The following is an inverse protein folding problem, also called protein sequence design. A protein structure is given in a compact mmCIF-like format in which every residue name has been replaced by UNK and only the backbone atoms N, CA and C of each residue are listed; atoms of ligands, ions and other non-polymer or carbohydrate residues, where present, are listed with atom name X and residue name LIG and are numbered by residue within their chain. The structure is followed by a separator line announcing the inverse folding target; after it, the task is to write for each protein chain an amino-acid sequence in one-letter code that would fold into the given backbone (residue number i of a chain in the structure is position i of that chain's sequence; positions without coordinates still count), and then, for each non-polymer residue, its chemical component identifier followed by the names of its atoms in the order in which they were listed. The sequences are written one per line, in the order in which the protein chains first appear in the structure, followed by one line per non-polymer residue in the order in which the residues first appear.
data_IF_353004324319
#
_entry.id   IF_353004324319
#
_cell.length_a   1.000
_cell.length_b   1.000
_cell.length_c   1.000
_cell.angle_alpha   90.00
_cell.angle_beta   90.00
_cell.angle_gamma   90.00
#
_symmetry.space_group_name_H-M   'P 1'
#
loop_
_entity.id
_entity.type
_entity.pdbx_description
1 polymer ?
#
# COMPACT_ATOMS: atom_id res chain seq x y z
N UNK A 1 -12.69 5.04 -17.82
CA UNK A 1 -12.27 6.41 -16.33
C UNK A 1 -11.16 6.52 -16.60
N UNK A 2 -10.60 8.13 -16.55
CA UNK A 2 -9.11 8.50 -16.20
C UNK A 2 -8.64 8.01 -14.85
N UNK A 3 -7.83 7.11 -14.51
CA UNK A 3 -6.79 6.82 -13.84
C UNK A 3 -6.83 7.75 -12.91
N UNK A 4 -7.11 7.93 -11.42
CA UNK A 4 -6.57 8.72 -10.70
C UNK A 4 -4.58 8.60 -10.19
N UNK A 5 -3.82 9.67 -9.95
CA UNK A 5 -2.38 9.23 -10.05
C UNK A 5 -2.33 9.12 -8.40
N UNK A 6 -1.29 8.21 -8.30
CA UNK A 6 -1.21 8.36 -6.13
C UNK A 6 -1.29 9.72 -5.70
N UNK A 7 -0.92 10.55 -6.47
CA UNK A 7 -0.67 11.98 -5.58
C UNK A 7 -2.37 12.23 -5.58
N UNK A 8 -2.77 12.49 -6.30
CA UNK A 8 -4.46 12.56 -6.07
C UNK A 8 -5.36 11.56 -5.34
N UNK A 9 -5.14 10.74 -5.17
CA UNK A 9 -5.49 9.74 -4.39
C UNK A 9 -5.36 9.44 -2.69
N UNK A 10 -3.83 9.98 -3.06
CA UNK A 10 -3.32 10.78 -1.40
C UNK A 10 -4.53 12.07 -0.95
N UNK A 11 -4.40 13.16 -1.94
CA UNK A 11 -4.81 14.52 -1.59
C UNK A 11 -6.33 14.15 -1.12
N UNK A 12 -7.02 13.24 -1.93
CA UNK A 12 -8.36 12.54 -1.50
C UNK A 12 -8.85 11.92 -0.05
N UNK A 13 -7.65 10.93 0.22
CA UNK A 13 -7.52 10.27 1.69
C UNK A 13 -7.05 11.18 2.42
N UNK A 14 -6.27 12.39 2.53
CA UNK A 14 -6.15 13.66 3.59
C UNK A 14 -7.17 14.32 3.68
N UNK A 15 -8.34 14.95 2.67
CA UNK A 15 -9.29 15.57 2.69
C UNK A 15 -10.40 14.93 3.29
N UNK A 16 -10.95 13.58 2.88
CA UNK A 16 -12.16 12.86 3.41
C UNK A 16 -11.59 11.78 4.42
N UNK A 17 -10.46 11.66 5.04
CA UNK A 17 -10.04 10.57 6.11
C UNK A 17 -11.12 10.33 7.02
N UNK A 18 -11.13 11.82 7.74
CA UNK A 18 -12.67 11.61 8.56
C UNK A 18 -13.97 11.31 8.47
N UNK A 19 -14.48 11.58 7.36
CA UNK A 19 -15.58 11.05 6.46
C UNK A 19 -15.99 9.80 6.28
N UNK A 20 -14.58 9.33 5.90
CA UNK A 20 -14.34 7.63 5.90
C UNK A 20 -14.47 6.62 7.06
N UNK A 21 -13.63 7.38 8.31
CA UNK A 21 -14.00 6.98 9.07
C UNK A 21 -15.18 6.91 10.08
N UNK A 22 -16.07 8.27 9.85
CA UNK A 22 -17.47 7.93 10.49
C UNK A 22 -18.22 7.27 9.72
N UNK A 23 -17.99 7.14 8.54
CA UNK A 23 -19.24 6.20 7.61
C UNK A 23 -19.81 7.39 6.73
N UNK A 24 -19.37 8.18 6.50
CA UNK A 24 -20.45 9.36 5.87
C UNK A 24 -19.90 9.17 4.57
N UNK A 25 -19.08 8.68 4.21
CA UNK A 25 -18.00 8.11 2.60
C UNK A 25 -17.96 7.05 2.76
N UNK A 26 -18.13 6.66 1.49
CA UNK A 26 -17.79 5.10 1.15
C UNK A 26 -16.32 4.87 0.71
N UNK A 27 -15.37 4.55 1.17
CA UNK A 27 -14.18 3.93 1.31
C UNK A 27 -14.34 3.16 -0.61
N UNK A 28 -13.31 3.28 -1.51
CA UNK A 28 -13.74 2.67 -2.79
C UNK A 28 -12.32 2.05 -2.86
N UNK A 29 -11.55 0.48 -2.42
CA UNK A 29 -10.26 0.23 -2.73
C UNK A 29 -9.91 -0.30 -4.40
N UNK A 30 -10.74 -0.28 -5.01
CA UNK A 30 -10.61 -0.29 -6.49
C UNK A 30 -9.95 0.74 -6.98
N UNK A 31 -10.01 2.05 -6.64
CA UNK A 31 -8.95 3.21 -7.25
C UNK A 31 -7.29 2.88 -6.91
N UNK A 32 -7.47 2.31 -5.38
CA UNK A 32 -5.98 2.20 -5.56
C UNK A 32 -5.66 1.10 -5.86
N UNK A 33 -6.04 -0.10 -5.84
CA UNK A 33 -5.77 -1.31 -6.55
C UNK A 33 -5.50 -0.79 -8.29
N UNK A 34 -5.90 0.05 -8.62
CA UNK A 34 -5.74 0.86 -10.44
C UNK A 34 -4.65 1.31 -10.19
N UNK A 35 -4.45 2.13 -9.40
CA UNK A 35 -3.45 2.90 -9.43
C UNK A 35 -1.60 1.96 -9.05
N UNK A 36 -1.93 0.92 -8.15
CA UNK A 36 -0.63 0.69 -8.00
C UNK A 36 -0.33 0.37 -9.04
N UNK A 37 -1.34 -0.87 -9.74
CA UNK A 37 -1.04 -1.87 -10.40
C UNK A 37 -0.58 -1.16 -11.80
N UNK A 38 -0.59 0.26 -11.92
CA UNK A 38 0.16 1.09 -13.07
C UNK A 38 1.63 0.88 -12.63
N UNK A 39 1.84 0.89 -11.34
CA UNK A 39 3.32 1.52 -11.07
C UNK A 39 3.89 -0.11 -11.61
N UNK A 40 3.19 -1.30 -11.84
CA UNK A 40 3.97 -2.57 -12.20
C UNK A 40 4.93 -3.25 -11.71
N UNK A 41 5.26 -2.84 -10.75
CA UNK A 41 6.46 -3.16 -9.55
C UNK A 41 5.69 -4.48 -9.61
N UNK A 42 4.55 -5.17 -9.12
CA UNK A 42 4.00 -6.47 -8.90
C UNK A 42 4.15 -7.40 -9.97
N UNK A 43 4.14 -8.50 -10.21
CA UNK A 43 4.64 -9.35 -11.62
C UNK A 43 3.11 -9.30 -12.09
N UNK A 44 1.72 -9.05 -10.81
CA UNK A 44 0.59 -9.68 -11.12
C UNK A 44 -0.27 -8.22 -10.34
N UNK A 45 -2.06 -8.53 -11.05
CA UNK A 45 -2.28 -7.21 -9.83
C UNK A 45 -2.60 -7.42 -8.40
N UNK A 46 -2.47 -6.13 -7.75
CA UNK A 46 -2.40 -6.44 -6.55
C UNK A 46 -2.81 -7.36 -5.67
N UNK A 47 -4.36 -7.69 -6.22
CA UNK A 47 -5.61 -8.05 -5.41
C UNK A 47 -5.62 -9.86 -6.34
N UNK A 48 -4.86 -9.67 -6.66
CA UNK A 48 -4.67 -11.57 -7.04
C UNK A 48 -3.50 -12.23 -6.00
N UNK A 49 -2.70 -11.53 -5.48
CA UNK A 49 -2.29 -11.40 -4.47
C UNK A 49 -2.77 -12.32 -2.71
N UNK A 50 -4.23 -11.52 -2.93
CA UNK A 50 -5.16 -11.53 -1.60
C UNK A 50 -4.84 -13.07 -1.33
N UNK A 51 -5.17 -14.36 -2.51
CA UNK A 51 -5.26 -15.72 -2.44
C UNK A 51 -4.61 -16.43 -2.53
N UNK A 52 -3.34 -15.79 -2.41
CA UNK A 52 -1.69 -16.57 -2.61
C UNK A 52 -1.79 -16.45 -0.99
N UNK A 53 -0.94 -18.04 -1.02
CA UNK A 53 -0.18 -17.97 0.88
C UNK A 53 1.26 -17.04 0.77
N UNK A 54 0.91 -16.80 2.39
CA UNK A 54 2.16 -16.36 2.93
C UNK A 54 3.69 -16.53 2.42
N UNK A 55 3.64 -17.96 2.66
CA UNK A 55 5.33 -18.59 2.08
C UNK A 55 4.81 -18.45 0.68
N UNK A 56 3.84 -18.88 -0.26
CA UNK A 56 4.22 -18.82 -1.79
C UNK A 56 4.89 -17.32 -2.33
N UNK A 57 3.82 -16.33 -1.88
CA UNK A 57 4.50 -15.14 -2.03
C UNK A 57 6.06 -14.47 -1.47
N UNK A 58 6.36 -15.33 0.02
CA UNK A 58 7.58 -15.09 0.29
C UNK A 58 8.47 -15.80 -0.18
N UNK A 59 8.60 -17.16 -1.01
CA UNK A 59 9.56 -17.74 -1.81
C UNK A 59 9.54 -16.53 -3.36
N UNK A 60 8.37 -16.15 -4.07
CA UNK A 60 8.36 -16.40 -5.01
C UNK A 60 8.75 -14.67 -5.74
N UNK A 61 8.78 -13.55 -4.45
CA UNK A 61 8.54 -12.56 -5.47
C UNK A 61 8.63 -10.70 -3.91
N UNK A 62 8.34 -11.49 -2.79
CA UNK A 62 8.63 -10.60 -1.28
C UNK A 62 9.88 -10.03 -1.68
N UNK A 63 10.07 -9.54 -1.21
CA UNK A 63 11.53 -8.44 -0.75
C UNK A 63 12.08 -8.66 0.63
N UNK A 64 10.92 -9.52 1.50
CA UNK A 64 11.32 -9.59 2.87
C UNK A 64 11.31 -8.41 3.93
N UNK A 65 10.54 -7.97 3.70
CA UNK A 65 10.24 -7.03 4.81
C UNK A 65 8.94 -6.97 5.10
N UNK A 66 8.38 -7.44 4.87
CA UNK A 66 6.91 -8.05 5.41
C UNK A 66 7.26 -9.29 6.36
N UNK A 67 7.00 -9.04 7.81
CA UNK A 67 6.89 -9.96 8.80
C UNK A 67 5.50 -11.01 8.75
N UNK A 68 6.05 -12.43 8.04
CA UNK A 68 4.80 -13.34 7.99
C UNK A 68 4.19 -13.74 9.21
N UNK A 69 2.61 -14.04 9.70
CA UNK A 69 2.61 -14.55 10.59
C UNK A 69 1.92 -15.97 11.05
N UNK A 70 2.00 -16.35 9.72
CA UNK A 70 1.51 -17.89 9.43
C UNK A 70 1.70 -18.05 8.32
N UNK A 71 2.45 -18.84 7.31
CA UNK A 71 2.90 -18.96 6.40
C UNK A 71 1.65 -19.84 5.03
N UNK A 72 0.84 -20.55 6.06
CA UNK A 72 -0.03 -21.24 4.80
C UNK A 72 -1.22 -20.83 5.52
N UNK A 73 -1.42 -18.96 5.66
CA UNK A 73 -2.85 -18.42 5.34
C UNK A 73 -2.82 -17.23 3.94
N UNK A 74 -3.64 -16.81 3.29
CA UNK A 74 -3.64 -16.19 2.70
C UNK A 74 -3.30 -14.89 3.06
N UNK A 75 -2.56 -13.98 2.13
CA UNK A 75 -2.13 -12.53 1.90
C UNK A 75 -3.32 -11.89 2.41
N UNK A 76 -4.24 -11.76 2.32
CA UNK A 76 -5.67 -10.99 2.31
C UNK A 76 -5.68 -11.27 3.89
N UNK A 77 -5.75 -11.58 4.72
CA UNK A 77 -5.55 -11.86 6.49
C UNK A 77 -4.06 -11.35 7.03
N UNK A 78 -2.81 -11.54 6.50
CA UNK A 78 -1.81 -10.88 6.91
C UNK A 78 -1.94 -9.37 7.68
N UNK A 79 -2.07 -9.56 8.68
CA UNK A 79 -1.89 -8.06 9.44
C UNK A 79 -0.71 -6.93 9.62
N UNK A 80 0.41 -7.46 9.28
CA UNK A 80 1.89 -6.74 9.44
C UNK A 80 1.59 -5.47 7.97
N UNK A 81 2.18 -4.49 8.15
CA UNK A 81 2.15 -3.37 7.51
C UNK A 81 3.35 -2.68 7.30
N UNK A 82 4.12 -2.31 5.92
CA UNK A 82 5.02 -1.73 6.24
C UNK A 82 4.96 -0.29 5.06
N UNK A 83 5.04 0.89 5.89
CA UNK A 83 5.18 2.07 5.37
C UNK A 83 6.44 2.55 4.50
N UNK A 84 6.35 3.53 3.56
CA UNK A 84 7.11 4.04 3.48
C UNK A 84 7.88 5.77 4.08
N UNK A 85 8.51 5.62 4.70
CA UNK A 85 8.59 6.94 5.69
C UNK A 85 9.47 8.28 5.10
N UNK A 86 10.62 7.73 3.80
CA UNK A 86 11.33 8.22 3.21
C UNK A 86 12.12 8.53 2.19
N UNK A 87 12.07 9.24 1.36
CA UNK A 87 12.92 9.58 -0.33
C UNK A 87 13.99 9.52 0.10
N UNK A 88 14.94 9.22 -0.51
CA UNK A 88 16.60 9.47 0.04
C UNK A 88 17.14 9.50 -1.66
N UNK A 89 17.97 10.83 -2.23
CA UNK A 89 19.13 10.09 -3.22
C UNK A 89 18.74 11.79 -4.34
N UNK A 90 19.44 11.44 -5.53
CA UNK A 90 19.75 12.42 -6.84
C UNK A 90 18.90 11.53 -7.34
N UNK A 91 17.90 11.83 -7.79
CA UNK A 91 16.66 11.32 -9.16
C UNK A 91 17.95 11.45 -10.35
N UNK A 92 18.60 12.70 -10.86
CA UNK A 92 19.41 12.98 -12.18
C UNK A 92 20.44 11.93 -12.09
N UNK A 93 21.13 11.17 -10.98
CA UNK A 93 21.96 10.50 -10.63
C UNK A 93 21.61 9.02 -10.72
N UNK A 94 20.53 8.69 -10.80
CA UNK A 94 19.79 7.03 -10.45
C UNK A 94 19.90 6.97 -9.49
N UNK A 95 19.81 7.64 -8.56
CA UNK A 95 19.74 6.95 -6.81
C UNK A 95 19.07 7.89 -6.48
N UNK A 96 17.78 6.42 -6.46
CA UNK A 96 16.05 6.62 -5.83
C UNK A 96 16.17 5.43 -4.54
N UNK A 97 16.31 6.09 -3.14
CA UNK A 97 16.03 5.13 -1.80
C UNK A 97 14.92 5.29 -1.26
N UNK A 98 13.93 4.08 -1.00
CA UNK A 98 13.04 4.56 0.04
C UNK A 98 13.42 3.78 1.64
N UNK A 99 12.92 4.65 2.12
CA UNK A 99 12.88 3.91 3.90
C UNK A 99 11.94 3.33 4.03
N UNK A 100 11.81 2.16 5.13
CA UNK A 100 10.67 1.55 5.47
C UNK A 100 10.76 1.54 6.86
N UNK A 101 9.36 1.27 7.93
CA UNK A 101 8.95 1.00 8.91
C UNK A 101 7.76 0.19 8.88
N UNK A 102 8.19 -0.73 9.98
CA UNK A 102 6.52 -1.31 10.37
C UNK A 102 5.72 -0.77 10.58
N UNK A 103 4.16 -0.70 10.74
CA UNK A 103 3.05 -0.18 11.54
C UNK A 103 1.72 -1.01 11.49
N UNK A 104 1.87 -0.97 13.03
CA UNK A 104 0.41 -2.18 13.76
C UNK A 104 -1.01 -1.37 13.52
N UNK A 105 -1.36 -1.60 12.83
CA UNK A 105 -3.12 -1.45 12.56
C UNK A 105 -3.56 -2.24 13.63
N UNK A 106 -3.23 -3.21 14.18
CA UNK A 106 -4.01 -4.25 14.64
C UNK A 106 -3.54 -4.74 16.02
N UNK A 107 -2.40 -4.08 16.67
CA UNK A 107 -1.97 -4.15 18.17
C UNK A 107 -3.15 -4.00 19.08
N UNK A 108 -4.16 -3.17 19.05
CA UNK A 108 -5.61 -3.55 20.32
C UNK A 108 -6.41 -3.94 19.87
N UNK A 109 -6.78 -4.25 18.33
CA UNK A 109 -8.11 -4.74 17.39
C UNK A 109 -7.25 -3.38 16.62
N UNK A 110 -8.45 -3.98 15.29
CA UNK A 110 -8.15 -2.94 14.08
C UNK A 110 -7.98 -1.66 14.16
N UNK A 111 -7.27 -0.74 13.78
CA UNK A 111 -7.44 0.61 14.05
C UNK A 111 -7.27 1.61 12.40
N UNK A 112 -8.59 1.70 12.34
CA UNK A 112 -8.47 2.29 10.28
C UNK A 112 -7.97 3.39 10.42
N UNK A 113 -7.15 4.30 11.22
CA UNK A 113 -6.94 5.38 11.32
C UNK A 113 -5.30 5.50 11.02
N UNK A 114 -4.84 4.33 11.36
CA UNK A 114 -3.43 3.26 10.76
C UNK A 114 -3.40 3.11 9.63
N UNK A 115 -4.10 2.27 9.25
CA UNK A 115 -4.13 1.81 7.75
C UNK A 115 -4.72 3.30 7.17
N UNK A 116 -5.47 4.35 7.08
CA UNK A 116 -5.70 5.25 6.34
C UNK A 116 -4.37 6.03 6.20
N UNK A 117 -3.32 6.25 7.48
CA UNK A 117 -2.26 7.22 7.31
C UNK A 117 -1.32 6.53 6.61
N UNK A 118 -1.17 4.99 6.98
CA UNK A 118 -0.12 4.43 5.81
C UNK A 118 -1.24 4.30 4.11
N UNK A 119 -2.00 4.37 3.61
CA UNK A 119 -2.13 4.91 2.70
C UNK A 119 -2.26 6.36 2.13
N UNK A 120 -2.11 7.05 2.76
CA UNK A 120 -2.48 8.60 2.58
C UNK A 120 -0.67 8.97 2.36
N UNK A 121 -0.26 8.64 3.48
CA UNK A 121 1.28 9.08 3.75
C UNK A 121 2.32 8.51 2.15
N UNK A 122 1.80 6.68 2.21
CA UNK A 122 2.40 6.15 1.34
C UNK A 122 2.36 6.25 -0.13
N UNK A 123 0.78 6.31 -0.73
CA UNK A 123 0.74 6.85 -1.40
C UNK A 123 1.32 8.77 -1.72
N UNK A 124 1.59 9.48 -1.35
CA UNK A 124 1.57 10.71 -1.61
C UNK A 124 3.29 10.34 -1.74
N UNK A 125 4.19 9.99 -0.34
CA UNK A 125 5.48 9.95 -0.53
C UNK A 125 5.82 9.16 -2.51
N UNK A 126 5.27 7.87 -2.28
CA UNK A 126 5.65 7.11 -3.88
C UNK A 126 4.95 7.90 -5.10
N UNK A 127 4.09 8.95 -5.57
CA UNK A 127 3.28 9.49 -6.22
C UNK A 127 4.40 10.81 -6.46
N UNK A 128 5.14 11.09 -5.25
CA UNK A 128 5.56 12.46 -5.90
C UNK A 128 7.10 11.96 -6.60
N UNK A 129 7.21 11.04 -5.94
CA UNK A 129 8.66 9.69 -6.85
C UNK A 129 8.50 9.31 -8.05
N UNK A 130 7.47 8.65 -8.07
CA UNK A 130 6.62 8.36 -9.61
C UNK A 130 6.27 9.33 -10.72
N UNK A 131 6.01 10.67 -10.46
CA UNK A 131 5.81 11.23 -11.56
C UNK A 131 6.90 12.31 -11.79
N UNK A 132 8.35 12.09 -11.12
CA UNK A 132 9.39 12.14 -11.69
C UNK A 132 10.12 11.19 -12.47
N UNK A 133 10.20 10.19 -11.62
CA UNK A 133 10.90 8.86 -12.72
C UNK A 133 10.62 7.75 -12.12
N UNK A 134 9.39 7.33 -12.77
CA UNK A 134 8.22 5.88 -13.03
C UNK A 134 9.55 4.59 -13.17
N UNK A 135 10.31 5.09 -14.00
CA UNK A 135 11.29 3.67 -14.25
C UNK A 135 12.11 3.75 -13.31
N UNK A 136 12.57 4.79 -12.50
CA UNK A 136 13.52 4.43 -11.19
C UNK A 136 12.53 3.89 -9.90
N UNK A 137 10.96 4.48 -9.68
CA UNK A 137 10.50 3.80 -8.70
C UNK A 137 10.12 2.35 -8.96
N UNK A 138 10.09 1.95 -10.22
CA UNK A 138 9.94 0.54 -10.66
C UNK A 138 11.40 -0.43 -10.22
N UNK A 139 11.78 0.41 -10.21
CA UNK A 139 12.81 -0.51 -9.92
C UNK A 139 13.66 -0.47 -8.17
N UNK A 140 12.93 0.58 -7.62
CA UNK A 140 13.58 0.64 -6.08
C UNK A 140 12.79 0.34 -5.17
N UNK A 141 11.80 0.53 -5.33
CA UNK A 141 10.23 0.69 -4.45
C UNK A 141 9.85 -0.72 -4.08
N UNK A 142 10.07 -1.39 -3.21
CA UNK A 142 9.80 -2.83 -2.42
C UNK A 142 8.39 -3.06 -2.48
N UNK A 143 8.42 -4.08 -3.36
CA UNK A 143 7.16 -5.11 -3.82
C UNK A 143 6.39 -5.38 -2.40
N UNK A 144 6.96 -5.36 -1.40
CA UNK A 144 6.16 -5.58 0.41
C UNK A 144 5.50 -4.21 0.13
N UNK A 145 6.00 -3.24 0.02
CA UNK A 145 5.64 -1.71 0.20
C UNK A 145 4.23 -1.58 -0.25
N UNK A 146 4.21 -2.02 -1.76
CA UNK A 146 2.87 -1.81 -2.57
C UNK A 146 1.95 -3.25 -1.88
N UNK A 147 2.60 -4.22 -1.82
CA UNK A 147 1.60 -4.98 -0.94
C UNK A 147 0.78 -4.66 0.47
N UNK A 148 1.61 -3.79 1.28
CA UNK A 148 0.95 -3.34 2.22
C UNK A 148 -0.12 -2.02 2.01
N UNK A 149 0.41 -1.20 1.05
CA UNK A 149 -0.99 -0.72 0.79
C UNK A 149 -1.93 -1.12 0.03
N UNK A 150 -1.73 -2.34 -1.00
CA UNK A 150 -3.24 -2.84 -1.22
C UNK A 150 -3.95 -3.80 -0.04
N UNK A 151 -3.35 -4.42 1.07
CA UNK A 151 -3.43 -4.67 2.80
C UNK A 151 -4.00 -3.61 2.86
N UNK A 152 -3.77 -2.87 3.58
CA UNK A 152 -4.48 -1.51 4.18
C UNK A 152 -6.15 -1.17 3.35
N UNK A 153 -5.94 -0.53 1.94
CA UNK A 153 -7.09 -0.46 1.47
C UNK A 153 -8.54 -1.85 1.27
N UNK A 154 -7.69 -3.09 1.50
CA UNK A 154 -8.58 -4.05 1.57
C UNK A 154 -8.80 -4.16 3.11
N UNK A 155 -8.52 -3.80 4.15
CA UNK A 155 -8.52 -3.24 5.41
C UNK A 155 -9.47 -2.82 5.43
N UNK A 156 -9.32 -1.63 5.14
CA UNK A 156 -10.26 -0.63 5.38
C UNK A 156 -11.60 -0.36 4.97
N UNK A 157 -11.90 -1.16 3.75
CA UNK A 157 -13.16 -1.53 2.89
C UNK A 157 -13.98 -2.16 3.76
N UNK A 158 -12.71 -3.71 4.11
CA UNK A 158 -13.69 -4.39 5.02
C UNK A 158 -14.27 -4.24 6.71
N UNK A 159 -13.48 -3.52 6.97
CA UNK A 159 -14.18 -2.81 8.31
C UNK A 159 -15.61 -2.26 8.16
N UNK A 160 -15.32 -0.99 7.37
CA UNK A 160 -16.43 -0.05 6.59
C UNK A 160 -17.31 -0.93 6.70
N UNK A 161 -17.70 -2.40 5.97
CA UNK A 161 -18.89 -3.60 5.88
C UNK A 161 -19.43 -4.21 7.16
N UNK A 162 -18.55 -4.05 7.90
CA UNK A 162 -19.30 -4.16 9.64
C UNK A 162 -19.50 -3.35 10.50
N UNK A 163 -19.98 -2.20 9.95
CA UNK A 163 -20.44 -1.09 10.38
C UNK A 163 -22.10 -1.18 10.09
#
# INVERSE_FOLDING_TARGET
MATQTLSQLADYLEAHNDKIKIGEEKFDPQTIYAALDQLAILAKPVQDYFTISEDDYYEQESDHLLTLQDGKKPLGELQDRIIVTHTDGELSAGDLRYTYAHEDAYSTGYDVQTDLHILTYGLEVIGATDRLDHAQVQKTLAKDAVLSLALAAKAVNDWQATK
#
